data_IF_754136595575
#
_entry.id   IF_754136595575
#
_cell.length_a   1.000
_cell.length_b   1.000
_cell.length_c   1.000
_cell.angle_alpha   90.00
_cell.angle_beta   90.00
_cell.angle_gamma   90.00
#
_symmetry.space_group_name_H-M   'P 1'
#
loop_
_entity.id
_entity.type
_entity.pdbx_description
1 polymer ?
#
# COMPACT_ATOMS: atom_id res chain seq x y z
N UNK A 1 -39.01 -50.53 -28.34
CA UNK A 1 -37.70 -50.68 -27.75
C UNK A 1 -36.75 -51.04 -29.53
N UNK A 2 -36.80 -51.90 -30.22
CA UNK A 2 -36.42 -52.46 -31.33
C UNK A 2 -36.66 -51.23 -32.50
N UNK A 3 -37.91 -50.55 -32.65
CA UNK A 3 -37.88 -49.68 -33.37
C UNK A 3 -36.50 -48.33 -33.25
N UNK A 4 -36.27 -48.09 -32.28
CA UNK A 4 -35.01 -46.89 -31.81
C UNK A 4 -33.91 -47.64 -31.90
N UNK A 5 -33.52 -48.82 -31.92
CA UNK A 5 -32.14 -49.74 -32.08
C UNK A 5 -32.21 -49.55 -33.60
N UNK A 6 -32.68 -50.00 -34.36
CA UNK A 6 -32.85 -50.26 -35.61
C UNK A 6 -32.86 -48.71 -36.82
N UNK A 7 -33.33 -47.38 -36.00
CA UNK A 7 -33.44 -46.23 -36.22
C UNK A 7 -31.69 -45.55 -36.02
N UNK A 8 -31.09 -45.75 -34.80
CA UNK A 8 -29.82 -45.67 -34.54
C UNK A 8 -28.74 -46.28 -35.76
N UNK A 9 -29.27 -47.82 -36.03
CA UNK A 9 -28.28 -48.21 -36.83
C UNK A 9 -28.16 -47.77 -38.45
N UNK A 10 -29.14 -47.24 -38.56
CA UNK A 10 -29.64 -46.40 -39.94
C UNK A 10 -29.11 -45.41 -40.19
N UNK A 11 -28.84 -43.97 -38.71
CA UNK A 11 -28.03 -43.20 -38.71
C UNK A 11 -26.66 -43.93 -38.17
N UNK A 12 -25.94 -44.67 -37.97
CA UNK A 12 -24.27 -44.72 -37.98
C UNK A 12 -23.69 -45.62 -38.65
N UNK A 13 -24.90 -46.08 -39.98
CA UNK A 13 -24.09 -46.45 -41.19
C UNK A 13 -24.16 -45.19 -42.41
N UNK A 14 -25.02 -44.65 -42.17
CA UNK A 14 -25.55 -43.65 -42.59
C UNK A 14 -23.81 -42.29 -42.79
N UNK A 15 -23.96 -42.08 -41.26
CA UNK A 15 -23.15 -41.48 -41.02
C UNK A 15 -21.94 -41.63 -41.21
N UNK A 16 -21.26 -43.38 -41.43
CA UNK A 16 -20.34 -43.95 -41.91
C UNK A 16 -19.92 -44.04 -43.53
N UNK A 17 -20.80 -43.74 -44.31
CA UNK A 17 -21.23 -43.24 -45.46
C UNK A 17 -20.82 -41.75 -45.86
N UNK A 18 -20.72 -41.13 -45.20
CA UNK A 18 -20.88 -39.90 -45.04
C UNK A 18 -19.52 -39.12 -44.42
N UNK A 19 -18.54 -39.90 -43.91
CA UNK A 19 -17.58 -39.78 -42.92
C UNK A 19 -16.77 -38.52 -43.09
N UNK A 20 -16.39 -38.21 -44.40
CA UNK A 20 -15.44 -37.02 -44.59
C UNK A 20 -16.37 -35.90 -44.68
N UNK A 21 -17.91 -35.87 -44.50
CA UNK A 21 -18.55 -34.47 -44.62
C UNK A 21 -18.59 -34.28 -43.35
N UNK A 22 -18.81 -35.32 -42.50
CA UNK A 22 -19.12 -35.08 -40.76
C UNK A 22 -17.40 -35.32 -40.25
N UNK A 23 -16.36 -35.45 -40.61
CA UNK A 23 -14.99 -34.93 -40.16
C UNK A 23 -14.77 -33.82 -40.26
N UNK A 24 -14.72 -33.19 -41.66
CA UNK A 24 -14.61 -31.72 -41.81
C UNK A 24 -15.84 -30.86 -40.98
N UNK A 25 -17.05 -31.61 -41.04
CA UNK A 25 -17.99 -30.35 -39.82
C UNK A 25 -17.26 -30.62 -38.51
N UNK A 26 -16.74 -31.64 -37.73
CA UNK A 26 -16.23 -31.94 -36.47
C UNK A 26 -15.22 -31.28 -36.17
N UNK A 27 -14.23 -30.97 -37.57
CA UNK A 27 -13.22 -30.35 -37.37
C UNK A 27 -13.63 -28.77 -37.07
N UNK A 28 -14.21 -28.21 -37.99
CA UNK A 28 -14.60 -26.88 -37.96
C UNK A 28 -15.49 -26.50 -36.33
N UNK A 29 -16.42 -27.16 -36.22
CA UNK A 29 -17.01 -26.97 -34.73
C UNK A 29 -15.65 -27.31 -33.81
N UNK A 30 -14.63 -28.09 -33.41
CA UNK A 30 -13.37 -27.77 -32.51
C UNK A 30 -12.87 -27.23 -32.73
N UNK A 31 -12.28 -26.38 -33.96
CA UNK A 31 -11.76 -25.19 -34.44
C UNK A 31 -12.69 -23.70 -34.01
N UNK A 32 -13.51 -23.81 -33.68
CA UNK A 32 -14.78 -23.16 -33.42
C UNK A 32 -14.71 -22.88 -31.60
N UNK A 33 -14.50 -24.07 -30.75
CA UNK A 33 -14.75 -24.07 -29.63
C UNK A 33 -13.25 -23.46 -29.07
N UNK A 34 -12.25 -24.12 -29.86
CA UNK A 34 -10.94 -23.26 -29.34
C UNK A 34 -10.84 -22.29 -29.64
N UNK A 35 -11.36 -21.68 -30.52
CA UNK A 35 -10.84 -19.73 -31.01
C UNK A 35 -11.92 -19.14 -30.11
N UNK A 36 -13.25 -19.89 -30.04
CA UNK A 36 -14.01 -18.87 -28.55
C UNK A 36 -13.49 -18.78 -27.34
N UNK A 37 -13.55 -20.04 -27.04
CA UNK A 37 -12.27 -20.24 -25.91
C UNK A 37 -10.89 -19.92 -25.36
N UNK A 38 -10.79 -19.57 -26.54
CA UNK A 38 -9.55 -18.95 -26.35
C UNK A 38 -9.51 -17.21 -26.34
N UNK A 39 -10.24 -16.90 -26.12
CA UNK A 39 -10.85 -15.36 -26.26
C UNK A 39 -11.29 -14.81 -24.89
N UNK A 40 -11.41 -14.77 -24.25
CA UNK A 40 -11.30 -14.90 -22.40
C UNK A 40 -9.67 -15.28 -21.79
N UNK A 41 -9.37 -16.17 -22.00
CA UNK A 41 -8.08 -16.44 -21.65
C UNK A 41 -7.14 -15.40 -21.67
N UNK A 42 -7.16 -14.90 -23.58
CA UNK A 42 -6.49 -14.28 -24.32
C UNK A 42 -6.53 -12.72 -23.15
N UNK A 43 -7.79 -12.39 -23.24
CA UNK A 43 -8.03 -11.05 -22.57
C UNK A 43 -8.00 -11.00 -21.18
N UNK A 44 -7.97 -11.90 -20.83
CA UNK A 44 -7.50 -11.93 -18.87
C UNK A 44 -5.78 -11.58 -18.79
N UNK A 45 -5.11 -12.49 -19.92
CA UNK A 45 -3.67 -11.98 -19.75
C UNK A 45 -3.64 -10.28 -20.03
N UNK A 46 -3.98 -10.04 -21.07
CA UNK A 46 -3.55 -9.07 -21.74
C UNK A 46 -4.04 -7.95 -20.58
N UNK A 47 -5.49 -8.23 -19.41
CA UNK A 47 -5.91 -7.64 -18.86
C UNK A 47 -4.07 -7.47 -17.53
N UNK A 48 -4.22 -8.35 -17.28
CA UNK A 48 -3.49 -8.58 -16.55
C UNK A 48 -1.81 -7.99 -16.69
N UNK A 49 -1.50 -7.94 -17.44
CA UNK A 49 -0.04 -7.13 -17.78
C UNK A 49 -0.82 -5.85 -18.42
N UNK A 50 -1.64 -5.27 -19.07
CA UNK A 50 -1.90 -3.72 -18.84
C UNK A 50 -2.22 -3.12 -17.16
N UNK A 51 -2.83 -4.04 -16.24
CA UNK A 51 -2.73 -3.80 -14.91
C UNK A 51 -1.37 -3.38 -14.39
N UNK A 52 -0.65 -4.58 -14.95
CA UNK A 52 0.74 -4.59 -14.23
C UNK A 52 1.58 -3.10 -14.76
N UNK A 53 1.18 -3.34 -15.57
CA UNK A 53 2.68 -2.11 -16.40
C UNK A 53 1.96 -0.49 -15.91
N UNK A 54 0.43 -0.64 -15.90
CA UNK A 54 -0.02 1.02 -15.61
C UNK A 54 0.69 0.99 -14.02
N UNK A 55 0.54 0.13 -13.20
CA UNK A 55 1.23 0.33 -11.42
C UNK A 55 2.55 0.53 -11.05
N UNK A 56 3.27 0.00 -12.26
CA UNK A 56 4.96 -0.58 -12.75
C UNK A 56 5.21 0.92 -12.99
N UNK A 57 4.64 1.48 -13.69
CA UNK A 57 4.74 2.98 -14.02
C UNK A 57 4.52 4.51 -13.13
N UNK A 58 4.24 3.92 -11.96
CA UNK A 58 3.60 4.84 -11.05
C UNK A 58 4.82 4.66 -9.90
N UNK A 59 5.05 6.01 -9.26
CA UNK A 59 5.42 5.65 -7.99
C UNK A 59 5.15 4.99 -6.97
N UNK A 60 6.27 3.93 -6.48
CA UNK A 60 5.40 2.79 -5.80
C UNK A 60 4.74 3.42 -4.05
N UNK A 61 5.65 4.34 -3.90
CA UNK A 61 4.98 5.09 -2.56
C UNK A 61 3.45 5.45 -2.39
N UNK A 62 2.97 5.82 -3.84
CA UNK A 62 1.99 6.19 -3.86
C UNK A 62 0.80 5.12 -4.09
N UNK A 63 1.11 3.96 -4.55
CA UNK A 63 0.63 2.98 -4.42
C UNK A 63 0.37 2.59 -2.80
N UNK A 64 1.37 2.53 -2.01
CA UNK A 64 1.28 2.10 -0.70
C UNK A 64 0.26 2.75 -0.04
N UNK A 65 -0.85 1.86 1.16
CA UNK A 65 -1.64 2.70 1.85
C UNK A 65 -0.93 3.47 3.70
N UNK A 66 -1.17 4.71 3.26
CA UNK A 66 -1.00 5.11 4.50
C UNK A 66 -2.85 5.52 5.30
N UNK A 67 -2.91 4.74 6.63
CA UNK A 67 -3.55 5.67 7.31
C UNK A 67 -2.46 6.86 8.14
N UNK A 68 -3.19 7.66 8.38
CA UNK A 68 -2.72 8.78 9.18
C UNK A 68 -3.63 9.25 10.02
N UNK A 69 -3.55 9.61 11.31
CA UNK A 69 -3.77 10.09 12.43
C UNK A 69 -3.48 11.40 12.94
N UNK A 70 -3.76 12.59 12.39
CA UNK A 70 -3.17 13.92 12.71
C UNK A 70 -3.24 14.51 14.02
N UNK A 71 -2.43 15.43 14.99
CA UNK A 71 -2.80 15.60 16.11
C UNK A 71 -3.92 14.92 17.35
N UNK A 72 -3.52 13.33 17.50
CA UNK A 72 -4.08 12.92 18.46
C UNK A 72 -3.50 12.73 19.92
N UNK A 73 -3.74 12.89 20.86
CA UNK A 73 -2.92 12.45 22.00
C UNK A 73 -2.12 11.23 21.93
N UNK A 74 -0.98 11.38 22.66
CA UNK A 74 -0.01 10.46 22.99
C UNK A 74 -0.76 9.52 24.27
N UNK A 75 -0.94 8.68 23.54
CA UNK A 75 -1.65 7.61 25.09
C UNK A 75 -1.37 5.95 24.60
N UNK A 76 -0.90 5.52 25.35
CA UNK A 76 -0.66 3.63 24.94
C UNK A 76 -2.26 3.20 24.72
N UNK A 77 -3.30 3.63 25.31
CA UNK A 77 -4.14 2.47 25.02
C UNK A 77 -4.95 3.39 23.91
N UNK A 78 -5.04 4.09 23.66
CA UNK A 78 -5.86 5.10 22.34
C UNK A 78 -5.00 4.50 21.09
N UNK A 79 -3.74 4.80 21.26
CA UNK A 79 -2.80 4.04 20.21
C UNK A 79 -2.91 2.57 19.84
N UNK A 80 -3.16 1.83 21.24
CA UNK A 80 -3.64 0.35 21.22
C UNK A 80 -4.86 -0.30 20.09
N UNK A 81 -5.80 0.91 20.59
CA UNK A 81 -7.33 0.83 20.23
C UNK A 81 -7.29 0.47 19.00
N UNK A 82 -6.59 1.77 18.48
CA UNK A 82 -6.64 2.34 16.64
C UNK A 82 -5.98 1.51 16.20
N UNK A 83 -4.50 0.98 16.71
CA UNK A 83 -4.01 0.11 15.42
C UNK A 83 -4.67 -1.29 15.53
N UNK A 84 -5.59 -1.90 16.40
CA UNK A 84 -6.58 -3.02 16.80
C UNK A 84 -7.54 -2.63 15.35
N UNK A 85 -8.14 -1.46 15.32
CA UNK A 85 -8.82 -1.34 14.43
C UNK A 85 -8.57 -1.40 13.04
N UNK A 86 -7.38 -0.34 13.02
CA UNK A 86 -7.08 -0.47 11.27
C UNK A 86 -6.91 -1.82 11.12
N UNK A 87 -5.87 -2.38 12.04
CA UNK A 87 -5.12 -4.00 11.69
C UNK A 87 -6.34 -4.79 11.30
N UNK A 88 -7.69 -4.45 12.06
CA UNK A 88 -8.40 -5.57 12.32
C UNK A 88 -9.65 -5.48 10.26
N UNK A 89 -9.11 -3.91 9.51
CA UNK A 89 -9.79 -3.13 8.60
C UNK A 89 -8.47 -4.25 7.63
N UNK A 90 -7.22 -4.29 7.72
CA UNK A 90 -6.27 -4.58 6.92
C UNK A 90 -6.59 -5.86 6.20
N UNK A 91 -6.79 -6.71 7.64
CA UNK A 91 -6.84 -7.61 7.34
C UNK A 91 -8.05 -8.57 6.82
N UNK A 92 -9.26 -8.07 6.98
CA UNK A 92 -10.15 -8.31 6.83
C UNK A 92 -10.37 -8.39 5.02
N UNK A 93 -9.80 -6.73 4.44
CA UNK A 93 -9.98 -6.48 3.26
C UNK A 93 -9.06 -6.65 2.47
N UNK A 94 -7.80 -6.72 2.82
CA UNK A 94 -6.53 -6.32 1.35
C UNK A 94 -5.48 -6.66 1.86
N UNK A 95 -5.19 -7.84 3.46
CA UNK A 95 -4.15 -8.38 3.97
C UNK A 95 -3.34 -9.15 2.68
N UNK A 96 -4.15 -9.74 1.70
CA UNK A 96 -3.57 -10.70 0.62
C UNK A 96 -2.45 -9.50 -0.57
N UNK A 97 -2.59 -8.85 -0.20
CA UNK A 97 -1.40 -7.95 -1.56
C UNK A 97 -0.50 -7.35 -0.50
N UNK A 98 -1.21 -7.47 0.76
CA UNK A 98 0.29 -6.34 1.82
C UNK A 98 1.28 -7.51 1.97
N UNK A 99 2.72 -6.86 1.59
CA UNK A 99 3.98 -7.22 1.71
C UNK A 99 4.44 -7.25 3.17
N UNK A 100 4.34 -5.88 3.92
CA UNK A 100 5.30 -5.42 4.52
C UNK A 100 4.40 -4.11 5.52
N UNK A 101 4.21 -4.35 6.90
CA UNK A 101 3.74 -3.19 7.87
C UNK A 101 4.73 -2.14 8.78
N UNK A 102 4.75 -0.98 8.58
CA UNK A 102 5.56 -0.32 9.56
C UNK A 102 4.55 1.12 10.24
N UNK A 103 4.76 1.40 11.24
CA UNK A 103 4.76 2.70 12.09
C UNK A 103 5.49 3.66 11.89
N UNK A 104 4.97 5.14 11.71
CA UNK A 104 5.91 6.02 12.26
C UNK A 104 5.25 7.03 12.56
N UNK A 105 5.50 8.01 13.98
CA UNK A 105 4.99 8.86 14.78
C UNK A 105 6.12 9.84 14.61
N UNK A 106 5.22 11.33 14.61
CA UNK A 106 6.13 12.00 14.53
C UNK A 106 5.62 13.54 16.00
N UNK A 107 6.36 13.56 16.58
CA UNK A 107 5.55 14.61 17.74
C UNK A 107 5.11 15.96 17.01
N UNK A 108 4.57 16.88 18.07
CA UNK A 108 4.25 18.44 17.89
C UNK A 108 5.88 18.91 17.83
N UNK A 109 6.14 20.33 17.49
CA UNK A 109 7.66 20.94 17.48
C UNK A 109 7.74 21.91 18.65
N UNK A 110 9.08 21.23 19.10
CA UNK A 110 9.33 22.06 20.52
C UNK A 110 10.34 23.53 20.53
N UNK A 111 10.83 23.64 21.21
CA UNK A 111 11.84 24.77 21.43
C UNK A 111 12.87 23.67 22.47
N UNK A 112 14.40 24.23 21.42
CA UNK A 112 15.14 23.29 21.88
C UNK A 112 16.31 24.31 22.48
N UNK A 113 17.16 23.65 23.58
CA UNK A 113 18.26 24.52 24.12
C UNK A 113 19.42 23.65 24.13
N UNK A 114 20.64 24.41 23.80
CA UNK A 114 21.94 23.42 24.50
C UNK A 114 22.01 23.83 25.81
N UNK A 115 22.70 23.09 26.40
CA UNK A 115 23.20 22.81 27.72
C UNK A 115 24.65 23.42 28.21
N UNK A 116 25.43 23.13 27.06
CA UNK A 116 26.64 23.87 26.86
C UNK A 116 27.32 25.28 26.31
N UNK A 117 25.86 25.80 25.78
CA UNK A 117 26.57 27.11 25.10
C UNK A 117 25.01 27.90 25.52
N UNK A 118 24.99 29.06 25.23
CA UNK A 118 23.64 30.00 25.30
C UNK A 118 22.98 30.14 23.81
N UNK A 119 21.61 29.55 24.36
CA UNK A 119 20.97 29.07 22.60
C UNK A 119 20.41 30.51 21.97
N UNK A 120 20.10 30.60 21.15
CA UNK A 120 19.76 31.70 19.77
C UNK A 120 17.93 32.00 20.39
N UNK A 121 17.92 33.15 20.68
CA UNK A 121 16.38 33.72 21.27
C UNK A 121 15.64 34.10 20.11
N UNK A 122 13.99 34.34 20.46
CA UNK A 122 13.47 34.77 18.94
C UNK A 122 13.06 33.80 18.05
N UNK A 123 13.44 34.82 16.54
CA UNK A 123 12.97 34.02 15.69
C UNK A 123 14.19 33.03 15.02
N UNK A 124 15.25 32.74 15.60
CA UNK A 124 16.45 31.88 15.89
C UNK A 124 16.77 31.00 16.50
N UNK A 125 15.69 31.14 17.54
CA UNK A 125 16.00 29.89 18.45
C UNK A 125 15.79 28.28 17.94
N UNK A 126 16.60 27.64 18.07
CA UNK A 126 16.40 25.98 17.25
C UNK A 126 15.33 25.16 17.87
N UNK A 127 14.76 24.05 17.46
CA UNK A 127 13.11 23.70 17.12
C UNK A 127 13.60 22.31 16.92
N UNK A 128 12.93 21.57 17.32
CA UNK A 128 13.05 20.06 17.58
C UNK A 128 11.83 19.06 17.16
N UNK A 129 11.98 18.48 17.20
CA UNK A 129 10.40 17.04 17.56
C UNK A 129 10.43 15.52 17.27
N UNK A 130 10.27 14.50 17.82
CA UNK A 130 10.54 13.26 17.92
C UNK A 130 9.95 12.51 16.81
N UNK A 131 10.97 11.75 16.70
CA UNK A 131 10.32 10.72 15.11
C UNK A 131 10.83 9.47 16.38
N UNK A 132 9.58 8.57 15.73
CA UNK A 132 9.30 6.85 16.12
C UNK A 132 9.03 6.11 14.94
N UNK A 133 10.16 5.58 14.23
CA UNK A 133 10.05 4.66 13.13
C UNK A 133 9.89 2.90 13.80
N UNK A 134 9.19 2.49 13.55
CA UNK A 134 9.03 0.63 13.62
C UNK A 134 10.45 0.08 13.25
N UNK A 135 11.39 -0.76 13.29
CA UNK A 135 12.66 -1.16 12.70
C UNK A 135 13.23 -0.27 11.81
N UNK A 136 13.27 0.86 12.46
CA UNK A 136 14.40 1.69 12.56
C UNK A 136 15.77 1.02 11.89
N UNK A 137 16.32 0.59 12.61
CA UNK A 137 17.66 -0.29 12.67
C UNK A 137 18.13 -0.99 11.88
N UNK A 138 17.00 -1.36 10.37
CA UNK A 138 17.47 -2.15 9.48
C UNK A 138 17.59 -1.22 8.36
N UNK A 139 17.23 0.14 8.36
CA UNK A 139 17.24 1.07 7.41
C UNK A 139 18.31 2.02 7.71
N UNK A 140 19.09 2.37 8.57
CA UNK A 140 19.89 3.33 8.69
C UNK A 140 21.51 2.92 9.24
N UNK A 141 22.33 3.52 8.72
CA UNK A 141 23.53 3.45 9.13
C UNK A 141 24.04 4.09 10.68
N UNK A 142 24.66 4.17 11.39
CA UNK A 142 24.79 4.52 12.25
C UNK A 142 26.73 5.06 12.22
N UNK A 143 26.43 6.23 11.89
CA UNK A 143 27.56 7.12 11.68
C UNK A 143 28.82 7.30 13.01
N UNK A 144 28.17 7.40 14.10
CA UNK A 144 28.99 7.39 15.17
C UNK A 144 27.88 7.25 16.65
N UNK A 145 28.66 6.60 17.42
CA UNK A 145 28.15 6.01 19.02
C UNK A 145 27.66 4.62 19.08
N UNK A 146 25.62 4.74 19.28
CA UNK A 146 25.47 3.52 19.51
C UNK A 146 23.92 3.55 19.19
N UNK A 147 23.56 2.48 19.01
CA UNK A 147 21.58 2.18 19.10
C UNK A 147 20.85 3.03 20.58
N UNK A 148 20.20 3.83 20.48
CA UNK A 148 19.87 3.90 21.64
C UNK A 148 18.67 3.21 22.38
N UNK A 149 18.62 3.36 23.51
CA UNK A 149 17.76 2.37 24.51
C UNK A 149 16.32 3.11 25.05
N UNK A 150 15.41 2.01 25.23
CA UNK A 150 14.30 2.68 25.71
C UNK A 150 14.10 3.47 27.18
N UNK A 151 13.58 4.13 27.56
CA UNK A 151 13.37 4.68 28.58
C UNK A 151 12.34 3.92 29.65
N UNK A 152 12.71 3.31 30.47
CA UNK A 152 11.69 2.57 31.29
C UNK A 152 10.40 2.19 31.95
N UNK A 153 9.88 1.56 31.81
CA UNK A 153 8.46 1.93 31.85
C UNK A 153 8.40 2.02 33.78
N UNK A 154 6.87 2.66 34.01
CA UNK A 154 6.65 2.83 35.07
C UNK A 154 7.69 3.52 36.21
N UNK A 155 8.28 5.32 35.28
CA UNK A 155 8.77 6.32 35.87
C UNK A 155 7.88 6.83 37.00
N UNK A 156 8.69 7.23 37.57
CA UNK A 156 7.69 8.19 38.70
C UNK A 156 7.58 9.72 38.40
N UNK A 157 6.64 10.32 38.89
CA UNK A 157 6.79 11.72 38.82
C UNK A 157 8.12 12.32 39.42
N UNK A 158 8.67 11.94 40.99
CA UNK A 158 9.72 12.15 41.39
C UNK A 158 10.84 12.08 40.24
N UNK A 159 10.72 11.08 39.55
CA UNK A 159 11.85 10.81 38.42
C UNK A 159 12.01 11.43 37.56
N UNK A 160 10.98 11.82 36.81
CA UNK A 160 10.63 12.59 35.82
C UNK A 160 10.79 14.10 35.77
N UNK A 161 11.13 14.30 37.44
CA UNK A 161 11.27 15.69 37.65
C UNK A 161 12.80 15.91 37.92
N UNK A 162 13.64 15.04 38.12
CA UNK A 162 14.80 14.69 38.20
C UNK A 162 15.67 15.53 37.15
N UNK A 163 16.37 16.79 37.21
CA UNK A 163 17.05 17.85 37.00
C UNK A 163 18.07 16.80 35.80
N UNK A 164 18.19 15.83 35.89
CA UNK A 164 19.67 15.21 35.82
C UNK A 164 18.77 13.85 34.94
N UNK A 165 17.51 13.93 34.84
CA UNK A 165 16.83 12.83 33.65
C UNK A 165 16.80 13.08 32.90
N UNK A 166 17.65 11.92 31.53
CA UNK A 166 16.97 11.99 30.42
C UNK A 166 16.95 11.02 29.81
N UNK A 167 16.19 11.25 28.64
CA UNK A 167 15.96 10.40 27.49
C UNK A 167 17.27 9.75 26.02
N UNK A 168 17.40 8.75 26.11
CA UNK A 168 18.15 8.67 24.74
C UNK A 168 17.91 8.89 23.36
N UNK A 169 18.25 9.65 22.53
CA UNK A 169 17.66 9.99 20.98
C UNK A 169 18.99 10.05 20.21
N UNK A 170 18.77 9.30 19.17
CA UNK A 170 19.61 9.76 18.03
C UNK A 170 19.37 10.92 16.93
N UNK A 171 20.51 11.36 16.17
CA UNK A 171 20.45 12.77 15.21
C UNK A 171 20.72 12.04 13.61
N UNK A 172 20.57 12.74 12.98
CA UNK A 172 20.81 12.96 11.34
C UNK A 172 22.34 13.62 10.99
N UNK A 173 23.40 13.14 10.70
CA UNK A 173 24.58 13.53 10.21
C UNK A 173 24.28 15.50 10.09
N UNK A 174 23.18 15.71 8.85
CA UNK A 174 23.22 16.73 8.44
C UNK A 174 22.63 17.87 9.55
N UNK A 175 21.92 17.43 10.91
CA UNK A 175 21.13 17.91 11.54
C UNK A 175 21.82 17.94 12.70
N UNK A 176 23.26 17.45 13.28
CA UNK A 176 23.90 17.14 13.91
C UNK A 176 25.19 18.57 13.84
N UNK A 177 25.38 18.50 12.59
CA UNK A 177 26.14 19.70 11.62
C UNK A 177 25.39 21.24 11.64
N UNK A 178 24.41 21.19 11.51
CA UNK A 178 23.65 22.42 11.81
C UNK A 178 23.70 23.07 13.08
N UNK A 179 23.37 21.88 14.26
CA UNK A 179 23.18 21.65 15.44
C UNK A 179 24.23 22.23 15.97
N UNK A 180 25.27 21.60 15.48
CA UNK A 180 27.05 21.58 16.32
C UNK A 180 26.91 21.02 17.54
N UNK A 181 26.62 19.82 17.37
CA UNK A 181 25.88 18.94 18.67
C UNK A 181 26.93 17.49 17.51
N UNK A 182 27.01 16.50 18.70
CA UNK A 182 28.15 15.75 18.99
C UNK A 182 27.15 14.06 19.55
N UNK A 183 27.96 13.17 19.75
CA UNK A 183 27.67 11.96 20.39
C UNK A 183 27.97 12.54 21.88
N UNK A 184 26.99 12.27 23.03
CA UNK A 184 26.97 12.72 24.09
C UNK A 184 26.35 14.23 24.28
N UNK A 185 26.67 14.89 23.72
CA UNK A 185 25.94 16.47 24.06
C UNK A 185 24.21 15.96 24.26
N UNK A 186 24.03 17.14 25.11
CA UNK A 186 22.83 17.31 25.68
C UNK A 186 21.85 18.23 24.89
N UNK A 187 20.73 18.30 24.85
CA UNK A 187 19.78 18.91 24.08
C UNK A 187 18.41 19.25 25.29
N UNK A 188 18.15 20.31 25.47
CA UNK A 188 16.87 20.32 26.40
C UNK A 188 15.65 20.94 25.55
N UNK A 189 14.48 20.02 25.58
CA UNK A 189 13.25 20.50 24.89
C UNK A 189 12.02 20.89 25.63
N UNK A 190 11.40 21.89 25.54
CA UNK A 190 10.82 22.60 26.87
C UNK A 190 9.53 22.35 25.66
N UNK A 191 8.37 21.83 26.52
CA UNK A 191 7.02 22.12 26.17
C UNK A 191 6.15 22.77 27.35
N UNK A 192 4.90 22.94 26.62
CA UNK A 192 3.75 23.49 27.50
C UNK A 192 3.98 25.43 27.78
N UNK A 193 2.37 25.72 28.12
CA UNK A 193 2.57 26.94 28.21
C UNK A 193 2.32 28.07 29.69
N UNK A 194 3.02 28.89 29.42
CA UNK A 194 3.10 29.72 30.90
C UNK A 194 3.95 29.14 31.63
N UNK A 195 3.48 29.26 32.97
CA UNK A 195 4.18 28.79 34.09
C UNK A 195 4.55 27.00 34.58
N UNK A 196 3.49 26.60 34.32
CA UNK A 196 3.99 25.35 33.89
C UNK A 196 4.44 24.84 32.29
N UNK A 197 6.19 25.39 32.25
CA UNK A 197 6.95 24.29 31.47
C UNK A 197 7.65 23.22 32.04
N UNK A 198 7.45 21.92 31.18
CA UNK A 198 8.03 21.06 31.18
C UNK A 198 9.50 20.84 30.48
N UNK A 199 10.19 20.38 31.08
CA UNK A 199 11.83 19.97 30.16
C UNK A 199 12.17 18.72 30.55
N UNK A 200 12.31 18.18 28.95
CA UNK A 200 13.21 17.30 28.48
C UNK A 200 14.19 17.00 28.13
N UNK A 201 15.27 16.70 29.08
CA UNK A 201 16.65 16.49 28.53
C UNK A 201 17.00 15.20 27.63
N UNK A 202 17.54 15.59 26.71
CA UNK A 202 17.76 14.31 25.69
C UNK A 202 19.60 14.23 25.62
N UNK A 203 20.08 13.14 25.20
CA UNK A 203 21.02 12.61 25.38
C UNK A 203 21.38 11.82 24.11
N UNK A 204 21.85 12.36 23.03
CA UNK A 204 22.46 12.10 21.68
C UNK A 204 23.36 11.03 21.68
N UNK A 205 22.86 10.06 21.22
CA UNK A 205 23.66 8.57 21.42
C UNK A 205 24.40 7.83 20.26
N UNK A 206 23.78 8.60 19.09
CA UNK A 206 24.01 8.38 18.19
C UNK A 206 24.18 9.50 16.91
N UNK A 207 24.54 9.22 15.78
CA UNK A 207 24.65 9.99 14.34
C UNK A 207 24.04 9.07 13.74
N UNK A 208 23.28 9.35 12.55
CA UNK A 208 22.99 8.16 11.85
C UNK A 208 22.32 8.54 10.41
N UNK A 209 22.28 8.00 9.74
CA UNK A 209 22.28 8.17 8.05
C UNK A 209 21.49 6.98 7.43
N UNK A 210 20.56 7.76 6.57
CA UNK A 210 19.70 6.49 5.88
C UNK A 210 20.59 5.73 4.95
N UNK A 211 20.85 4.17 5.33
CA UNK A 211 21.12 3.24 3.86
C UNK A 211 20.78 3.14 2.60
N UNK A 212 19.96 3.96 2.70
CA UNK A 212 19.39 4.05 1.34
C UNK A 212 17.85 5.58 1.38
N UNK A 213 18.25 6.53 1.35
CA UNK A 213 17.41 7.61 0.92
C UNK A 213 16.17 7.55 0.09
N UNK A 214 16.44 6.53 -0.58
CA UNK A 214 15.14 6.42 -1.72
C UNK A 214 14.47 5.51 -1.36
N UNK A 215 14.69 4.55 -0.49
CA UNK A 215 13.80 3.52 0.49
C UNK A 215 12.80 3.84 0.81
N UNK A 216 11.33 3.00 -0.17
CA UNK A 216 10.27 3.35 0.17
C UNK A 216 9.45 3.34 1.86
N UNK A 217 10.53 2.89 2.41
CA UNK A 217 10.05 2.50 3.96
C UNK A 217 10.54 4.35 4.74
N UNK A 218 10.74 5.19 3.60
CA UNK A 218 10.26 6.48 4.47
C UNK A 218 9.65 7.15 4.08
N UNK A 219 8.77 6.49 3.12
CA UNK A 219 7.17 6.99 2.48
C UNK A 219 6.96 8.15 2.03
N UNK A 220 8.14 8.85 0.99
CA UNK A 220 8.63 10.20 0.65
C UNK A 220 8.54 11.33 1.69
N UNK A 221 9.19 10.85 2.58
CA UNK A 221 9.43 11.86 3.52
C UNK A 221 10.79 11.99 3.32
N UNK A 222 11.44 12.53 2.40
CA UNK A 222 12.45 12.65 1.99
C UNK A 222 13.40 14.01 3.18
N UNK A 223 12.75 14.41 4.18
CA UNK A 223 12.96 15.99 5.05
C UNK A 223 13.40 14.95 6.27
N UNK A 224 13.44 13.88 6.87
CA UNK A 224 13.25 13.18 7.98
C UNK A 224 14.87 13.54 8.89
N UNK A 225 15.85 13.41 7.82
CA UNK A 225 17.40 13.42 7.87
C UNK A 225 17.86 15.02 7.61
N UNK A 226 17.32 15.91 6.49
CA UNK A 226 17.67 17.10 5.91
C UNK A 226 16.82 18.02 6.63
N UNK A 227 17.78 19.40 6.45
CA UNK A 227 17.19 20.31 7.31
C UNK A 227 16.91 21.24 5.89
N UNK A 228 15.87 21.43 5.49
CA UNK A 228 15.58 22.54 4.51
C UNK A 228 16.75 23.95 4.28
N UNK A 229 17.31 23.66 2.70
CA UNK A 229 18.03 24.97 2.81
C UNK A 229 17.80 25.92 2.54
N UNK A 230 17.78 27.34 3.16
CA UNK A 230 18.16 28.50 2.39
C UNK A 230 16.49 29.26 3.14
N UNK A 231 15.72 28.53 4.32
CA UNK A 231 15.00 29.27 4.92
C UNK A 231 15.84 29.99 6.04
N UNK A 232 15.44 31.65 6.14
CA UNK A 232 15.64 31.89 7.20
C UNK A 232 14.91 31.67 8.84
N UNK A 233 14.67 31.07 8.90
CA UNK A 233 13.88 29.92 9.80
C UNK A 233 14.70 29.35 10.46
N UNK A 234 15.03 29.01 12.18
CA UNK A 234 15.69 28.43 12.68
C UNK A 234 15.57 26.81 12.19
N UNK A 235 16.60 25.78 12.43
CA UNK A 235 16.26 24.31 11.67
C UNK A 235 15.73 23.77 12.85
N UNK A 236 15.13 22.74 12.13
CA UNK A 236 14.29 21.73 13.23
C UNK A 236 15.29 20.41 13.24
N UNK A 237 15.43 20.28 14.36
CA UNK A 237 15.86 19.03 14.46
C UNK A 237 14.76 17.83 15.04
N UNK A 238 15.01 16.95 13.94
CA UNK A 238 14.11 15.44 14.27
C UNK A 238 15.02 14.85 14.93
N UNK A 239 14.54 14.48 16.27
CA UNK A 239 15.24 13.39 17.11
C UNK A 239 14.32 11.86 17.27
N UNK A 240 15.55 11.21 16.59
CA UNK A 240 14.29 9.47 16.90
C UNK A 240 14.83 8.88 18.12
N UNK A 241 13.50 8.47 18.78
CA UNK A 241 13.57 7.53 19.75
C UNK A 241 12.35 6.49 19.88
N UNK A 242 12.94 5.62 21.14
CA UNK A 242 12.02 4.14 20.82
C UNK A 242 10.46 4.81 20.98
N UNK A 243 9.28 3.77 20.37
CA UNK A 243 8.20 3.86 20.75
C UNK A 243 7.80 3.99 22.39
N UNK A 244 8.54 2.56 23.26
CA UNK A 244 8.61 2.98 24.51
C UNK A 244 8.78 4.20 25.07
N UNK A 245 9.89 4.91 24.65
CA UNK A 245 9.94 6.12 25.38
C UNK A 245 9.19 7.08 25.26
N UNK A 246 8.88 7.56 23.66
CA UNK A 246 7.29 8.04 23.77
C UNK A 246 6.66 8.09 24.20
N UNK A 247 5.69 6.72 24.78
CA UNK A 247 4.69 6.95 25.65
C UNK A 247 4.64 6.82 27.03
N UNK A 248 5.85 6.62 27.71
CA UNK A 248 6.57 6.63 28.68
C UNK A 248 7.02 7.83 29.67
N UNK A 249 7.23 8.61 28.63
CA UNK A 249 7.70 10.21 28.39
C UNK A 249 7.45 11.12 28.45
N UNK A 250 6.80 11.22 27.12
CA UNK A 250 6.16 12.55 26.49
C UNK A 250 4.70 12.78 26.84
N UNK A 251 3.97 12.08 27.37
CA UNK A 251 2.51 12.21 27.72
C UNK A 251 2.93 12.73 29.25
N UNK A 252 3.71 12.78 30.85
CA UNK A 252 3.93 13.17 31.52
C UNK A 252 4.59 14.44 31.37
N UNK A 253 5.85 14.60 30.22
CA UNK A 253 6.83 16.30 30.36
C UNK A 253 5.53 17.24 29.36
N UNK A 254 4.52 16.70 28.69
CA UNK A 254 3.55 17.48 27.93
C UNK A 254 2.29 16.80 27.97
N UNK A 255 1.24 17.26 28.57
CA UNK A 255 0.45 17.11 29.28
C UNK A 255 -0.65 16.92 28.08
N UNK A 256 -0.63 17.89 27.60
CA UNK A 256 -1.95 18.10 26.21
C UNK A 256 -0.59 17.47 24.83
N UNK A 257 0.46 16.73 25.37
CA UNK A 257 1.64 16.78 23.83
C UNK A 257 0.36 15.65 23.02
N UNK A 258 0.39 16.31 21.82
CA UNK A 258 0.11 15.55 20.80
C UNK A 258 1.54 14.68 19.69
N UNK A 259 0.34 13.77 18.70
CA UNK A 259 1.65 13.69 17.62
C UNK A 259 0.83 13.20 16.33
N UNK A 260 1.17 13.10 15.18
CA UNK A 260 0.51 12.33 14.19
C UNK A 260 1.14 11.02 13.88
N UNK A 261 0.42 9.93 13.86
CA UNK A 261 0.88 8.52 14.06
C UNK A 261 0.60 7.69 12.42
N UNK A 262 1.05 7.32 12.01
CA UNK A 262 1.05 6.59 10.95
C UNK A 262 1.21 4.96 11.16
N UNK A 263 0.09 4.81 9.94
CA UNK A 263 -0.01 2.75 9.41
C UNK A 263 0.34 2.95 8.38
N UNK A 264 1.83 2.32 8.15
CA UNK A 264 2.19 2.15 6.57
C UNK A 264 1.78 1.01 6.39
N UNK A 265 1.17 0.12 5.13
CA UNK A 265 1.24 -0.84 4.26
C UNK A 265 1.66 -1.21 2.89
N UNK A 266 2.50 -1.57 3.35
CA UNK A 266 3.44 -1.60 1.06
C UNK A 266 2.72 -2.79 0.61
N UNK A 267 2.36 -2.52 -0.75
CA UNK A 267 1.39 -2.96 -1.46
C UNK A 267 2.66 -4.25 -2.22
N UNK A 268 2.05 -5.23 -2.24
CA UNK A 268 3.15 -6.35 -3.54
C UNK A 268 2.03 -5.87 -4.87
N UNK A 269 2.54 -5.17 -5.32
CA UNK A 269 1.88 -5.04 -6.80
C UNK A 269 1.93 -6.24 -7.63
N UNK A 270 3.02 -7.14 -7.27
CA UNK A 270 2.66 -8.74 -8.20
C UNK A 270 1.01 -9.40 -7.84
N UNK A 271 0.96 -9.06 -6.48
CA UNK A 271 -0.27 -10.00 -6.21
C UNK A 271 -1.81 -8.89 -6.64
N UNK A 272 -1.73 -7.79 -7.52
CA UNK A 272 -2.66 -7.15 -7.80
C UNK A 272 -3.10 -7.29 -8.93
N UNK A 273 -4.29 -7.82 -9.55
CA UNK A 273 -3.88 -8.66 -10.82
C UNK A 273 -5.90 -7.88 -11.05
N UNK A 274 -6.06 -8.35 -12.10
CA UNK A 274 -7.32 -7.75 -13.21
C UNK A 274 -8.56 -8.80 -12.08
N UNK A 275 -8.72 -10.01 -12.11
CA UNK A 275 -9.47 -10.59 -11.05
C UNK A 275 -9.57 -10.44 -9.83
N UNK A 276 -8.97 -9.79 -9.07
CA UNK A 276 -8.93 -8.83 -7.30
C UNK A 276 -9.16 -7.82 -7.56
N UNK A 277 -8.86 -6.58 -8.58
CA UNK A 277 -8.37 -5.38 -8.62
C UNK A 277 -10.07 -4.90 -7.80
N UNK A 278 -11.11 -5.10 -8.94
CA UNK A 278 -11.99 -4.55 -8.02
C UNK A 278 -12.39 -4.61 -6.69
N UNK A 279 -12.35 -5.95 -6.10
CA UNK A 279 -11.99 -6.36 -4.70
C UNK A 279 -11.13 -5.81 -4.08
N UNK A 280 -9.86 -5.24 -4.14
CA UNK A 280 -9.31 -4.06 -3.80
C UNK A 280 -9.59 -2.77 -3.72
N UNK A 281 -10.13 -2.45 -4.88
CA UNK A 281 -10.73 -1.13 -4.58
C UNK A 281 -11.65 -0.82 -3.70
N UNK A 282 -12.88 -1.69 -4.22
CA UNK A 282 -14.34 -1.62 -3.09
C UNK A 282 -13.53 -2.17 -1.24
N UNK A 283 -12.27 -2.81 -1.36
CA UNK A 283 -12.11 -2.93 0.03
C UNK A 283 -11.60 -1.58 0.41
N UNK A 284 -10.46 -0.43 -0.40
CA UNK A 284 -10.17 0.31 0.09
C UNK A 284 -11.34 1.61 0.34
N UNK A 285 -12.09 1.39 -0.65
CA UNK A 285 -13.50 2.62 0.14
C UNK A 285 -14.07 2.10 0.87
N UNK A 286 -13.82 0.58 1.26
CA UNK A 286 -14.83 0.78 2.96
C UNK A 286 -14.48 0.65 4.08
N UNK A 287 -12.69 0.46 4.11
CA UNK A 287 -11.60 1.11 5.11
C UNK A 287 -11.77 2.19 5.11
N UNK A 288 -11.70 3.04 4.35
CA UNK A 288 -11.51 4.57 4.28
C UNK A 288 -12.76 4.96 4.92
N UNK A 289 -14.15 4.47 4.59
CA UNK A 289 -15.49 5.30 5.27
C UNK A 289 -15.15 4.83 6.72
N UNK A 290 -14.94 3.59 6.98
CA UNK A 290 -14.84 3.21 8.34
C UNK A 290 -14.14 3.37 9.32
N UNK A 291 -12.68 3.34 8.50
CA UNK A 291 -12.06 5.07 9.64
C UNK A 291 -12.76 6.01 10.05
N UNK A 292 -12.76 7.05 9.00
CA UNK A 292 -13.83 8.18 9.18
C UNK A 292 -14.90 8.05 10.46
N UNK A 293 -15.42 6.87 10.15
CA UNK A 293 -16.60 6.57 11.51
C UNK A 293 -16.12 6.70 12.84
N UNK A 294 -14.79 5.65 12.93
CA UNK A 294 -14.64 5.16 13.72
C UNK A 294 -13.29 5.93 14.59
N UNK A 295 -12.68 6.06 13.49
CA UNK A 295 -10.75 7.02 14.21
C UNK A 295 -11.65 8.54 13.52
N UNK A 296 -12.27 9.16 14.60
CA UNK A 296 -12.16 10.66 13.77
C UNK A 296 -10.75 11.66 13.75
N UNK A 297 -11.07 12.44 12.52
CA UNK A 297 -9.78 13.28 12.08
C UNK A 297 -8.87 12.02 11.45
N UNK A 298 -8.78 10.98 11.46
CA UNK A 298 -8.28 9.83 10.59
C UNK A 298 -8.42 10.53 9.12
N UNK A 299 -7.43 9.81 8.37
CA UNK A 299 -7.35 9.68 6.72
C UNK A 299 -6.73 8.34 6.53
N UNK A 300 -7.17 7.78 5.12
CA UNK A 300 -6.48 6.86 4.29
C UNK A 300 -5.75 7.70 3.14
N UNK A 301 -5.04 7.30 2.72
CA UNK A 301 -3.83 8.08 1.77
C UNK A 301 -3.27 6.39 0.92
N UNK A 302 -4.35 6.73 -0.55
CA UNK A 302 -3.17 5.85 -1.66
C UNK A 302 -4.13 6.35 -2.39
N UNK A 303 -3.65 6.08 -3.83
CA UNK A 303 -3.92 6.61 -5.33
C UNK A 303 -4.30 4.86 -5.74
N UNK A 304 -3.71 3.62 -5.32
CA UNK A 304 -4.03 2.91 -5.94
C UNK A 304 -5.69 2.27 -6.44
N UNK A 305 -6.45 2.84 -6.10
CA UNK A 305 -8.36 2.60 -5.86
C UNK A 305 -8.14 3.35 -7.40
N UNK A 306 -7.56 4.77 -7.63
CA UNK A 306 -7.75 5.58 -8.61
C UNK A 306 -7.28 4.98 -10.05
N UNK A 307 -5.95 4.60 -9.60
CA UNK A 307 -5.27 3.84 -10.51
C UNK A 307 -6.08 2.63 -11.27
N UNK A 308 -6.88 1.66 -10.36
CA UNK A 308 -7.53 0.78 -10.97
C UNK A 308 -9.39 1.34 -11.59
N UNK A 309 -9.04 2.35 -11.15
CA UNK A 309 -10.43 2.77 -12.10
C UNK A 309 -9.92 3.42 -13.43
N UNK A 310 -8.50 4.07 -13.22
CA UNK A 310 -8.19 4.59 -14.48
C UNK A 310 -7.82 3.55 -15.71
N UNK A 311 -7.61 2.57 -15.10
CA UNK A 311 -7.32 0.93 -15.72
C UNK A 311 -8.38 0.36 -16.39
N UNK A 312 -9.34 0.34 -15.60
CA UNK A 312 -10.59 -0.25 -15.90
C UNK A 312 -11.60 0.49 -16.68
N UNK A 313 -11.58 1.93 -16.92
CA UNK A 313 -11.93 2.67 -18.19
C UNK A 313 -11.17 1.99 -19.08
N UNK A 314 -9.84 2.47 -18.75
CA UNK A 314 -9.15 2.38 -20.63
C UNK A 314 -9.43 0.50 -21.07
N UNK A 315 -9.83 -0.32 -20.26
CA UNK A 315 -10.05 -1.86 -20.61
C UNK A 315 -11.15 -1.79 -21.15
N UNK A 316 -12.31 -1.18 -20.90
CA UNK A 316 -13.00 -0.76 -21.85
C UNK A 316 -13.69 -0.51 -23.47
N UNK A 317 -12.49 0.21 -23.61
CA UNK A 317 -12.09 0.79 -24.75
C UNK A 317 -11.34 -0.37 -25.48
N UNK A 318 -10.50 -0.95 -25.31
CA UNK A 318 -9.68 -1.82 -25.39
C UNK A 318 -10.32 -3.40 -26.48
N UNK A 319 -11.45 -3.46 -25.11
CA UNK A 319 -12.30 -4.93 -24.93
C UNK A 319 -13.26 -4.97 -26.32
N UNK A 320 -13.50 -3.64 -26.97
CA UNK A 320 -14.28 -3.43 -27.75
C UNK A 320 -14.37 -4.33 -29.22
N UNK A 321 -12.61 -3.81 -29.98
CA UNK A 321 -12.30 -4.49 -30.91
C UNK A 321 -11.97 -6.14 -30.95
N UNK A 322 -11.82 -6.31 -29.59
CA UNK A 322 -11.65 -7.56 -29.41
C UNK A 322 -13.21 -8.07 -29.10
N UNK A 323 -13.80 -8.21 -28.79
CA UNK A 323 -15.67 -8.61 -28.76
C UNK A 323 -15.81 -8.41 -30.14
N UNK A 324 -15.93 -7.68 -31.04
CA UNK A 324 -16.16 -7.37 -32.91
C UNK A 324 -15.48 -8.42 -33.12
N UNK A 325 -14.42 -8.77 -33.54
CA UNK A 325 -13.32 -9.99 -33.68
C UNK A 325 -14.41 -11.46 -33.49
N UNK A 326 -14.63 -11.50 -32.09
CA UNK A 326 -14.70 -12.55 -31.99
C UNK A 326 -16.35 -12.84 -32.11
N UNK A 327 -16.98 -11.87 -32.20
CA UNK A 327 -18.66 -12.05 -33.03
C UNK A 327 -18.32 -11.97 -34.33
N UNK A 328 -17.31 -11.26 -35.03
CA UNK A 328 -17.41 -11.18 -36.18
C UNK A 328 -17.06 -13.15 -36.83
N UNK A 329 -16.00 -14.27 -36.13
CA UNK A 329 -15.96 -15.54 -36.11
C UNK A 329 -16.93 -16.03 -35.89
N UNK A 330 -17.55 -15.96 -34.68
CA UNK A 330 -18.97 -16.69 -34.74
C UNK A 330 -19.87 -16.75 -35.79
N UNK A 331 -20.06 -15.49 -36.36
CA UNK A 331 -21.17 -15.30 -37.38
C UNK A 331 -20.63 -16.47 -38.41
N UNK A 332 -19.26 -16.27 -38.89
CA UNK A 332 -18.38 -16.71 -40.03
C UNK A 332 -18.65 -18.36 -39.51
N UNK A 333 -18.79 -18.71 -38.23
CA UNK A 333 -18.71 -20.45 -38.25
C UNK A 333 -20.30 -21.06 -38.56
N UNK A 334 -21.17 -19.80 -37.60
CA UNK A 334 -22.75 -20.12 -37.74
C UNK A 334 -23.08 -19.80 -39.61
N UNK A 335 -22.75 -19.52 -40.00
CA UNK A 335 -23.04 -19.11 -41.31
C UNK A 335 -22.18 -20.37 -42.27
N UNK A 336 -21.03 -20.89 -41.48
CA UNK A 336 -20.76 -22.25 -42.42
C UNK A 336 -21.53 -23.36 -41.95
N UNK A 337 -21.77 -23.74 -40.72
CA UNK A 337 -22.41 -24.79 -40.25
C UNK A 337 -23.70 -24.77 -41.21
N UNK A 338 -24.36 -23.78 -41.03
CA UNK A 338 -25.96 -23.59 -41.76
C UNK A 338 -25.51 -24.08 -43.21
N UNK A 339 -24.42 -23.73 -43.83
CA UNK A 339 -24.06 -24.09 -45.39
C UNK A 339 -24.17 -25.66 -45.38
N UNK A 340 -23.11 -25.90 -44.60
CA UNK A 340 -22.74 -27.57 -44.55
C UNK A 340 -24.48 -28.58 -43.98
N UNK A 341 -24.44 -27.91 -43.25
CA UNK A 341 -25.93 -28.55 -42.75
C UNK A 341 -27.36 -28.57 -44.04
N UNK A 342 -27.20 -27.46 -44.93
CA UNK A 342 -28.12 -27.66 -46.24
C UNK A 342 -27.44 -28.24 -46.77
N UNK A 343 -26.22 -28.78 -47.30
CA UNK A 343 -25.96 -29.24 -48.42
C UNK A 343 -25.99 -30.47 -48.13
N UNK A 344 -25.72 -31.16 -46.88
CA UNK A 344 -26.26 -32.67 -46.55
C UNK A 344 -27.79 -32.73 -46.43
N UNK A 345 -28.63 -31.79 -45.79
CA UNK A 345 -30.04 -32.19 -46.30
C UNK A 345 -30.95 -32.07 -47.93
N UNK A 346 -30.03 -31.06 -48.56
CA UNK A 346 -30.43 -31.44 -50.41
C UNK A 346 -29.94 -32.89 -50.55
N UNK A 347 -28.67 -32.96 -50.02
CA UNK A 347 -28.19 -34.51 -50.38
C UNK A 347 -28.45 -35.75 -50.12
N UNK A 348 -29.57 -35.78 -48.88
CA UNK A 348 -30.36 -36.74 -48.85
C UNK A 348 -31.76 -36.83 -49.18
N UNK A 349 -32.43 -35.47 -49.63
CA UNK A 349 -33.45 -35.53 -50.49
C UNK A 349 -33.51 -35.96 -51.62
N UNK A 350 -32.10 -35.64 -52.53
CA UNK A 350 -31.69 -36.14 -53.83
C UNK A 350 -31.51 -37.85 -53.87
N UNK A 351 -31.61 -38.47 -52.88
CA UNK A 351 -30.96 -39.95 -52.17
C UNK A 351 -32.87 -40.63 -51.82
N UNK A 352 -33.76 -39.83 -51.16
CA UNK A 352 -34.65 -40.52 -50.81
C UNK A 352 -36.28 -40.08 -52.53
N UNK A 353 -35.73 -39.21 -52.94
CA UNK A 353 -36.58 -39.04 -54.02
C UNK A 353 -35.62 -40.22 -55.71
N UNK A 354 -34.98 -41.16 -55.38
CA UNK A 354 -34.91 -42.05 -56.25
C UNK A 354 -35.54 -43.58 -55.84
N UNK A 355 -35.85 -43.17 -54.69
CA UNK A 355 -36.82 -44.47 -54.39
C UNK A 355 -38.39 -44.25 -54.21
#
# INVERSE_FOLDING_TARGET
MSLLLSAWQIVIKRSLANWRLLSTVLVGVIVAVALLSSAPLYSNAINDLGLKHTLENRVIELIDLQVYAPNYFVNQEEYNEATALIEQQVSKNIRPVIRQQETWVKSQTFYAYYTDRPTPGGQFQPKGHFQVFSNLIDHIDIIDGRYYESAPAGLTEEQLEDPNFSIEGMIGTETAEKFQVGVGDFLVFEGGYGDNRNRLMIELVAIIDPKDPNDEFWFLNTDIFTVPQGSEEPPIAPIFITQETLFNVYPYMFKDGRATFNWLYFVDIEKVNSTNAETIKNAIRRMEKQLLTNLPRSGLFTILDSIIIEYQGKLMFTQIPLFLIVFQIAAIILYYLITVSNMLIDRQQGEISLF
#
